data_IF_469229478797
#
_entry.id   IF_469229478797
#
_cell.length_a   1.000
_cell.length_b   1.000
_cell.length_c   1.000
_cell.angle_alpha   90.00
_cell.angle_beta   90.00
_cell.angle_gamma   90.00
#
_symmetry.space_group_name_H-M   'P 1'
#
loop_
_entity.id
_entity.type
_entity.pdbx_description
1 polymer ?
#
# COMPACT_ATOMS: atom_id res chain seq x y z
N UNK A 1 4.94 -9.03 9.46
CA UNK A 1 6.39 -8.28 10.01
C UNK A 1 5.82 -8.43 11.88
N UNK A 2 6.90 -8.20 12.33
CA UNK A 2 6.23 -8.21 13.70
C UNK A 2 6.96 -7.30 14.52
N UNK A 3 6.36 -6.22 15.25
CA UNK A 3 6.92 -5.17 16.10
C UNK A 3 6.33 -3.84 15.19
N UNK A 4 7.28 -2.78 15.48
CA UNK A 4 6.92 -1.45 15.08
C UNK A 4 7.90 -1.04 13.98
N UNK A 5 7.57 -0.52 12.84
CA UNK A 5 8.35 -0.20 11.55
C UNK A 5 8.06 0.99 10.86
N UNK A 6 8.98 2.13 10.36
CA UNK A 6 9.06 3.22 9.96
C UNK A 6 9.28 3.45 8.74
N UNK A 7 8.58 3.65 7.54
CA UNK A 7 8.59 4.39 6.25
C UNK A 7 8.88 5.57 6.13
N UNK A 8 9.94 6.10 5.21
CA UNK A 8 10.20 7.70 5.62
C UNK A 8 10.21 7.40 3.95
N UNK A 9 9.56 8.20 3.76
CA UNK A 9 9.53 9.11 2.01
C UNK A 9 10.47 10.74 1.98
N UNK A 10 11.47 10.91 1.25
CA UNK A 10 12.07 12.10 1.32
C UNK A 10 12.37 12.76 -0.20
N UNK A 11 11.53 12.12 -1.23
CA UNK A 11 11.37 12.67 -2.61
C UNK A 11 9.98 12.93 -3.07
N UNK A 12 8.99 12.86 -2.73
CA UNK A 12 7.72 13.18 -2.74
C UNK A 12 7.08 13.36 -1.49
N UNK A 13 6.54 14.57 -2.08
CA UNK A 13 5.77 15.50 -0.89
C UNK A 13 3.83 14.88 -0.97
N UNK A 14 3.56 14.26 -1.50
CA UNK A 14 2.16 13.23 -1.14
C UNK A 14 2.16 11.66 -1.94
N UNK A 15 2.64 10.93 -1.20
CA UNK A 15 2.74 9.29 -1.55
C UNK A 15 2.26 8.12 -0.68
N UNK A 16 1.62 8.54 0.04
CA UNK A 16 1.16 7.73 1.01
C UNK A 16 -0.22 7.72 0.87
N UNK A 17 -0.88 7.65 -0.30
CA UNK A 17 -2.11 7.68 -0.69
C UNK A 17 -2.34 6.30 -0.47
N UNK A 18 -2.23 5.15 -0.80
CA UNK A 18 -2.03 3.96 -0.57
C UNK A 18 -2.42 3.44 0.75
N UNK A 19 -2.33 4.61 1.83
CA UNK A 19 -2.26 4.23 3.30
C UNK A 19 -3.95 3.92 3.65
N UNK A 20 -4.95 4.62 2.89
CA UNK A 20 -6.56 4.50 3.70
C UNK A 20 -7.14 3.26 3.09
N UNK A 21 -7.04 2.74 2.09
CA UNK A 21 -7.11 1.67 1.95
C UNK A 21 -6.51 0.35 2.72
N UNK A 22 -5.23 0.47 2.82
CA UNK A 22 -4.90 -0.38 3.83
C UNK A 22 -5.13 -0.55 5.35
N UNK A 23 -5.55 0.62 5.53
CA UNK A 23 -6.46 0.64 7.16
C UNK A 23 -7.56 0.08 6.97
N UNK A 24 -8.40 0.71 5.66
CA UNK A 24 -9.65 -0.04 5.29
C UNK A 24 -9.80 -1.50 5.43
N UNK A 25 -8.64 -2.16 4.87
CA UNK A 25 -8.60 -3.87 5.34
C UNK A 25 -8.05 -4.20 6.92
N UNK A 26 -8.16 -3.36 7.92
CA UNK A 26 -7.36 -3.44 8.60
C UNK A 26 -6.03 -2.72 9.64
N UNK A 27 -5.02 -2.39 8.58
CA UNK A 27 -3.97 -1.92 8.68
C UNK A 27 -3.72 -1.39 9.94
N UNK A 28 -2.71 -1.18 10.57
CA UNK A 28 -2.16 -0.17 11.76
C UNK A 28 -1.40 0.34 11.14
N UNK A 29 -1.80 1.48 10.88
CA UNK A 29 -0.75 2.43 10.29
C UNK A 29 -1.22 3.70 10.54
N UNK A 30 -0.03 5.01 10.96
CA UNK A 30 -0.01 6.14 11.30
C UNK A 30 0.72 7.19 10.28
N UNK A 31 0.13 8.11 9.86
CA UNK A 31 0.70 9.06 9.35
C UNK A 31 1.60 10.47 10.18
N UNK A 32 2.49 10.83 10.04
CA UNK A 32 2.98 11.76 10.70
C UNK A 32 4.06 13.20 9.81
N UNK A 33 4.12 14.00 10.05
CA UNK A 33 4.18 15.01 9.47
C UNK A 33 5.91 15.14 9.53
N UNK A 34 6.46 15.15 10.70
CA UNK A 34 7.62 14.76 10.80
C UNK A 34 8.79 13.57 10.18
N UNK A 35 9.67 14.08 9.96
CA UNK A 35 10.94 13.01 9.32
C UNK A 35 11.27 12.30 10.48
N UNK A 36 10.59 11.16 10.85
CA UNK A 36 11.03 9.68 11.09
C UNK A 36 12.22 8.88 11.17
N UNK A 37 12.94 9.36 10.17
CA UNK A 37 14.01 8.50 9.60
C UNK A 37 15.27 9.28 9.58
N UNK A 38 16.68 8.86 9.16
CA UNK A 38 17.82 9.51 9.45
C UNK A 38 18.17 9.99 8.88
N UNK A 39 18.15 9.86 7.30
CA UNK A 39 17.98 10.42 5.95
C UNK A 39 17.36 11.78 5.89
N UNK A 40 18.14 13.31 5.12
CA UNK A 40 17.47 14.16 4.86
C UNK A 40 16.39 14.27 3.84
N UNK A 41 15.35 14.73 4.60
CA UNK A 41 14.04 14.73 3.13
C UNK A 41 14.34 15.57 2.30
N UNK A 42 14.15 16.12 1.41
CA UNK A 42 14.13 17.07 0.43
C UNK A 42 13.17 18.02 0.84
N UNK A 43 12.01 17.93 1.41
CA UNK A 43 10.77 18.81 2.02
C UNK A 43 10.37 18.66 3.15
N UNK A 44 12.04 18.67 4.43
CA UNK A 44 11.71 18.82 5.37
C UNK A 44 11.06 19.87 6.28
N UNK A 45 10.45 20.23 7.06
CA UNK A 45 9.38 21.12 7.51
C UNK A 45 8.19 21.91 6.82
N UNK A 46 7.99 21.46 5.38
CA UNK A 46 6.89 21.91 4.42
C UNK A 46 5.57 21.42 5.20
N UNK A 47 5.14 20.62 6.31
CA UNK A 47 3.80 20.71 6.33
C UNK A 47 3.06 19.18 5.62
N UNK A 48 3.77 18.39 5.25
CA UNK A 48 3.50 17.62 4.20
C UNK A 48 3.81 16.06 5.19
N UNK A 49 2.87 14.64 5.07
CA UNK A 49 2.90 13.35 5.33
C UNK A 49 4.20 13.05 5.13
N UNK A 50 5.02 12.56 5.91
CA UNK A 50 6.44 12.43 5.16
C UNK A 50 7.19 10.60 6.14
N UNK A 51 6.46 10.06 7.14
CA UNK A 51 6.77 9.16 7.82
C UNK A 51 5.20 8.24 8.26
N UNK A 52 5.16 6.97 7.94
CA UNK A 52 4.37 5.87 8.34
C UNK A 52 4.72 5.51 9.20
N UNK A 53 4.29 5.27 10.31
CA UNK A 53 4.93 4.16 11.33
C UNK A 53 3.23 2.90 11.44
N UNK A 54 4.21 2.07 10.84
CA UNK A 54 3.39 0.48 11.28
C UNK A 54 3.60 -0.70 12.17
N UNK A 55 2.41 -0.80 12.79
CA UNK A 55 2.62 -1.97 13.79
C UNK A 55 1.87 -3.23 13.09
N UNK A 56 2.73 -4.40 13.02
CA UNK A 56 2.30 -5.38 13.16
C UNK A 56 2.42 -6.66 13.93
N UNK A 57 2.44 -7.79 13.73
CA UNK A 57 1.63 -8.08 13.03
C UNK A 57 0.00 -7.74 12.65
N UNK A 58 -0.62 -7.17 11.73
CA UNK A 58 -1.85 -7.07 11.37
C UNK A 58 -2.56 -8.33 10.71
N UNK A 59 -3.66 -9.04 11.05
CA UNK A 59 -4.15 -9.69 9.86
C UNK A 59 -5.27 -8.86 9.38
N UNK A 60 -5.41 -8.81 7.62
CA UNK A 60 -5.78 -7.88 6.99
C UNK A 60 -7.36 -8.76 6.55
N UNK A 61 -8.14 -8.35 5.95
CA UNK A 61 -9.56 -8.99 5.87
C UNK A 61 -9.94 -7.70 4.19
N UNK A 62 -10.63 -8.98 3.65
CA UNK A 62 -11.00 -8.48 2.38
C UNK A 62 -11.92 -7.32 2.66
N UNK A 63 -12.16 -6.54 1.46
CA UNK A 63 -12.78 -5.16 1.15
C UNK A 63 -12.46 -4.84 -0.20
N UNK A 64 -13.43 -3.72 -0.32
CA UNK A 64 -13.93 -3.31 -1.73
C UNK A 64 -13.15 -1.94 -1.72
N UNK A 65 -11.63 -2.01 -2.89
CA UNK A 65 -10.70 -1.07 -3.31
C UNK A 65 -10.62 -0.73 -4.18
N UNK A 66 -10.67 0.43 -4.56
CA UNK A 66 -10.47 1.03 -5.82
C UNK A 66 -8.76 1.40 -5.88
N UNK A 67 -8.34 0.94 -7.08
CA UNK A 67 -6.63 1.80 -7.39
C UNK A 67 -6.66 3.10 -7.30
N UNK A 68 -6.25 3.79 -6.86
CA UNK A 68 -5.76 5.36 -7.14
C UNK A 68 -4.81 5.80 -8.30
N UNK A 69 -3.76 4.86 -8.40
CA UNK A 69 -2.72 4.70 -8.86
C UNK A 69 -1.41 3.71 -9.60
N UNK A 70 -0.65 3.92 -10.28
CA UNK A 70 0.07 2.58 -10.84
C UNK A 70 0.70 2.30 -9.51
N UNK A 71 1.34 2.56 -8.59
CA UNK A 71 2.44 1.83 -7.24
C UNK A 71 1.42 1.56 -6.68
N UNK A 72 0.80 2.96 -6.03
CA UNK A 72 -0.81 2.27 -4.82
C UNK A 72 -1.17 1.16 -5.21
N UNK A 73 -1.79 1.25 -6.62
CA UNK A 73 -2.48 -0.04 -6.81
C UNK A 73 -1.61 -1.11 -6.71
N UNK A 74 -0.62 -1.38 -6.99
CA UNK A 74 -0.02 -3.07 -7.00
C UNK A 74 0.22 -3.32 -5.36
N UNK A 75 0.43 -2.17 -4.33
CA UNK A 75 0.32 -2.70 -2.96
C UNK A 75 -1.04 -2.96 -2.77
N UNK A 76 -1.56 -2.40 -3.43
CA UNK A 76 -3.18 -2.92 -2.78
C UNK A 76 -3.66 -4.36 -3.56
N UNK A 77 -3.31 -4.83 -4.44
CA UNK A 77 -3.09 -5.67 -4.98
C UNK A 77 -2.42 -7.17 -3.54
N UNK A 78 -1.53 -6.93 -3.64
CA UNK A 78 -0.71 -7.57 -2.22
C UNK A 78 -1.32 -7.60 -1.20
N UNK A 79 -1.79 -6.88 -0.78
CA UNK A 79 -2.82 -6.81 0.24
C UNK A 79 -4.14 -7.54 0.45
N UNK A 80 -4.46 -7.25 -0.59
CA UNK A 80 -5.58 -8.41 -0.99
C UNK A 80 -5.56 -9.67 -1.29
N UNK A 81 -4.25 -9.82 -1.80
CA UNK A 81 -3.85 -11.46 -1.92
C UNK A 81 -3.32 -11.81 -0.34
N UNK A 82 -3.07 -11.20 0.75
CA UNK A 82 -2.80 -11.22 2.10
C UNK A 82 -3.75 -11.46 2.91
N UNK A 83 -5.16 -10.67 2.28
CA UNK A 83 -6.22 -10.61 3.13
C UNK A 83 -6.90 -12.08 3.47
N UNK A 84 -7.64 -12.28 4.83
CA UNK A 84 -8.22 -13.18 4.76
C UNK A 84 -10.01 -12.68 4.41
N UNK A 85 -10.79 -13.38 3.61
CA UNK A 85 -11.72 -13.41 3.15
C UNK A 85 -11.95 -12.79 1.75
N UNK A 86 -12.81 -12.31 1.10
CA UNK A 86 -12.59 -11.90 -0.40
C UNK A 86 -12.38 -10.48 -0.39
N UNK A 87 -11.41 -9.67 -1.24
CA UNK A 87 -11.41 -8.87 -1.57
C UNK A 87 -11.73 -8.54 -3.65
N UNK A 88 -12.07 -7.12 -3.51
CA UNK A 88 -12.78 -6.54 -5.04
C UNK A 88 -11.79 -5.40 -5.08
N UNK A 89 -11.41 -5.51 -6.21
CA UNK A 89 -10.31 -4.70 -7.00
C UNK A 89 -11.21 -3.61 -8.04
N UNK A 90 -11.26 -2.82 -8.04
CA UNK A 90 -11.96 -1.91 -9.16
C UNK A 90 -10.78 -1.08 -10.01
N UNK A 91 -10.89 -0.82 -10.90
CA UNK A 91 -9.77 0.43 -11.68
C UNK A 91 -8.41 -0.17 -12.07
N UNK A 92 -8.53 -2.00 -11.65
CA UNK A 92 -7.16 -2.61 -11.90
C UNK A 92 -5.99 -2.44 -13.33
N UNK A 93 -6.58 -2.00 -14.31
CA UNK A 93 -6.21 -1.04 -15.69
C UNK A 93 -4.83 -0.32 -15.35
N UNK A 94 -4.82 0.36 -14.38
CA UNK A 94 -4.27 1.60 -14.07
C UNK A 94 -2.62 0.86 -13.82
N UNK A 95 -2.63 -0.22 -13.40
CA UNK A 95 -1.46 -1.52 -12.78
C UNK A 95 -0.76 -2.34 -13.89
N UNK A 96 -2.23 -2.26 -15.06
CA UNK A 96 -1.13 -2.85 -16.44
C UNK A 96 -0.50 -1.83 -17.20
N UNK A 97 -0.58 -0.52 -17.29
CA UNK A 97 0.28 0.22 -17.64
C UNK A 97 1.70 0.22 -16.85
N UNK A 98 2.60 -0.46 -15.58
CA UNK A 98 3.66 -0.41 -15.62
C UNK A 98 4.07 -2.24 -15.05
N UNK A 99 2.96 -2.98 -15.08
CA UNK A 99 2.69 -4.31 -14.78
C UNK A 99 2.29 -5.18 -16.22
N UNK A 100 3.42 -5.19 -16.95
CA UNK A 100 2.76 -6.20 -17.93
C UNK A 100 2.40 -7.56 -17.65
N UNK A 101 1.28 -8.18 -17.91
CA UNK A 101 0.19 -9.76 -17.64
C UNK A 101 0.71 -10.03 -16.53
N UNK A 102 0.13 -9.15 -15.27
CA UNK A 102 -0.05 -9.27 -13.73
C UNK A 102 -0.68 -10.38 -13.68
N UNK A 103 -1.71 -10.51 -13.77
CA UNK A 103 -3.12 -11.53 -13.41
C UNK A 103 -2.27 -12.85 -13.66
N UNK A 104 -2.22 -13.01 -15.13
CA UNK A 104 -1.39 -14.20 -15.71
C UNK A 104 -0.25 -14.83 -14.82
N UNK A 105 0.49 -13.92 -14.33
CA UNK A 105 1.95 -14.01 -13.36
C UNK A 105 1.27 -14.41 -12.39
N UNK A 106 0.67 -13.88 -11.56
CA UNK A 106 0.08 -14.34 -10.38
C UNK A 106 -1.19 -15.94 -10.38
N UNK A 107 -1.33 -15.55 -11.43
CA UNK A 107 -2.33 -17.09 -11.60
C UNK A 107 -1.30 -17.92 -11.29
N UNK A 108 -0.41 -18.01 -12.32
CA UNK A 108 0.65 -19.20 -12.20
C UNK A 108 1.48 -19.49 -11.18
N UNK A 109 1.32 -18.52 -10.51
CA UNK A 109 1.93 -18.46 -9.01
C UNK A 109 1.21 -19.43 -7.71
N UNK A 110 -0.29 -19.10 -8.45
CA UNK A 110 -1.14 -19.98 -7.63
C UNK A 110 -1.87 -19.03 -6.80
N UNK A 111 -2.04 -17.86 -7.19
CA UNK A 111 -3.03 -16.69 -6.93
C UNK A 111 -4.61 -16.92 -6.88
N UNK A 112 -5.10 -17.30 -5.99
CA UNK A 112 -6.83 -17.46 -6.95
C UNK A 112 -7.62 -15.77 -7.07
N UNK A 113 -7.37 -15.63 -8.02
CA UNK A 113 -8.18 -13.98 -8.88
C UNK A 113 -9.02 -14.84 -9.85
N UNK A 114 -9.69 -13.63 -9.72
CA UNK A 114 -11.32 -13.96 -10.89
C UNK A 114 -11.48 -12.52 -11.18
N UNK A 115 -11.41 -12.66 -12.58
CA UNK A 115 -12.05 -11.49 -13.00
C UNK A 115 -12.79 -10.87 -14.43
#
# INVERSE_FOLDING_TARGET
AEGVSIVHETVYEDRFGYVEALRRMGAQIQLYRECLGSLHCRFGQRNYKHSAVIVGPTPLRGADIEVPDLRAGFSYLIAALAAEGESRITNTRIIERGYENITGKLLALGADLRT
#
